data_IF_301997679653
#
_entry.id   IF_301997679653
#
_cell.length_a   1.000
_cell.length_b   1.000
_cell.length_c   1.000
_cell.angle_alpha   90.00
_cell.angle_beta   90.00
_cell.angle_gamma   90.00
#
_symmetry.space_group_name_H-M   'P 1'
#
loop_
_entity.id
_entity.type
_entity.pdbx_description
1 polymer ?
#
# COMPACT_ATOMS: atom_id res chain seq x y z
N UNK A 1 2.17 6.39 -4.67
CA UNK A 1 0.98 6.85 -4.82
C UNK A 1 0.78 6.62 -6.67
N UNK A 2 1.79 6.31 -7.88
CA UNK A 2 1.97 6.62 -9.45
C UNK A 2 1.67 5.19 -9.99
N UNK A 3 0.97 4.25 -9.42
CA UNK A 3 0.17 3.66 -10.25
C UNK A 3 -0.92 4.52 -11.51
N UNK A 4 -0.79 4.01 -12.89
CA UNK A 4 -1.66 4.49 -13.59
C UNK A 4 -2.79 3.51 -13.24
N UNK A 5 -3.17 2.79 -12.84
CA UNK A 5 -3.91 1.54 -13.03
C UNK A 5 -5.15 1.99 -11.53
N UNK A 6 -4.40 2.36 -10.47
CA UNK A 6 -4.96 3.09 -9.54
C UNK A 6 -5.30 4.49 -9.57
N UNK A 7 -5.14 5.26 -10.23
CA UNK A 7 -5.17 6.14 -11.05
C UNK A 7 -6.53 6.49 -11.60
N UNK A 8 -6.29 5.63 -12.70
CA UNK A 8 -7.96 5.24 -13.99
C UNK A 8 -8.76 4.45 -12.78
N UNK A 9 -8.70 4.00 -11.94
CA UNK A 9 -9.97 3.43 -11.30
C UNK A 9 -10.53 4.94 -9.96
N UNK A 10 -9.16 5.57 -9.21
CA UNK A 10 -9.66 6.41 -8.89
C UNK A 10 -10.72 7.29 -10.06
N UNK A 11 -10.54 7.99 -11.09
CA UNK A 11 -10.68 9.07 -11.91
C UNK A 11 -12.67 8.19 -12.51
N UNK A 12 -12.40 6.78 -12.28
CA UNK A 12 -13.89 6.28 -12.87
C UNK A 12 -14.68 6.33 -11.91
N UNK A 13 -14.63 6.36 -10.82
CA UNK A 13 -15.29 6.18 -9.19
C UNK A 13 -15.11 7.41 -8.56
N UNK A 14 -15.03 8.72 -9.58
CA UNK A 14 -14.67 10.02 -9.00
C UNK A 14 -14.17 10.10 -7.23
N UNK A 15 -13.06 9.49 -7.15
CA UNK A 15 -12.56 9.14 -5.86
C UNK A 15 -11.31 9.69 -6.32
N UNK A 16 -10.29 9.31 -4.70
CA UNK A 16 -9.03 9.38 -4.66
C UNK A 16 -8.30 8.41 -4.76
N UNK A 17 -6.93 8.10 -5.30
CA UNK A 17 -6.31 6.96 -5.20
C UNK A 17 -6.53 6.54 -3.80
N UNK A 18 -6.08 7.43 -2.74
CA UNK A 18 -6.32 6.97 -1.62
C UNK A 18 -7.47 6.28 -0.77
N UNK A 19 -8.60 6.59 -1.35
CA UNK A 19 -9.95 6.00 -0.89
C UNK A 19 -9.90 4.80 -1.99
N UNK A 20 -9.34 4.59 -2.92
CA UNK A 20 -9.33 3.50 -3.69
C UNK A 20 -8.27 2.32 -3.06
N UNK A 21 -7.59 2.57 -2.53
CA UNK A 21 -6.31 1.65 -1.78
C UNK A 21 -7.28 1.25 -0.18
N UNK A 22 -7.42 2.34 0.27
CA UNK A 22 -8.39 2.04 1.61
C UNK A 22 -9.66 0.98 1.15
N UNK A 23 -10.36 1.22 0.03
CA UNK A 23 -11.60 0.04 -0.38
C UNK A 23 -11.43 -0.65 -0.27
N UNK A 24 -10.31 -1.12 -1.32
CA UNK A 24 -9.73 -2.44 -1.69
C UNK A 24 -9.25 -3.25 -0.30
N UNK A 25 -8.49 -2.64 0.58
CA UNK A 25 -8.06 -3.61 1.96
C UNK A 25 -9.44 -3.82 2.49
N UNK A 26 -10.14 -2.67 2.58
CA UNK A 26 -11.62 -2.86 3.40
C UNK A 26 -12.51 -4.16 2.85
N UNK A 27 -12.44 -4.28 1.48
CA UNK A 27 -12.94 -5.40 0.64
C UNK A 27 -12.44 -6.77 1.05
N UNK A 28 -10.74 -6.84 1.71
CA UNK A 28 -10.43 -7.74 1.62
C UNK A 28 -10.70 -8.77 3.17
N UNK A 29 -11.53 -8.03 4.20
CA UNK A 29 -12.15 -7.84 5.12
C UNK A 29 -10.94 -7.81 6.29
N UNK A 30 -10.36 -6.51 5.44
CA UNK A 30 -9.23 -6.55 6.96
C UNK A 30 -9.67 -5.17 7.84
N UNK A 31 -8.93 -4.61 8.84
CA UNK A 31 -9.34 -3.54 8.89
C UNK A 31 -8.15 -2.87 8.98
N UNK A 32 -8.44 -1.35 8.65
CA UNK A 32 -7.93 -0.38 7.64
C UNK A 32 -7.14 0.41 8.66
N UNK A 33 -6.13 0.91 8.81
CA UNK A 33 -5.85 1.43 9.78
C UNK A 33 -4.73 2.80 8.79
N UNK A 34 -5.14 4.20 8.45
CA UNK A 34 -4.11 5.27 7.92
C UNK A 34 -4.29 6.56 9.12
N UNK A 35 -3.13 7.02 8.57
CA UNK A 35 -2.74 7.84 9.38
C UNK A 35 -2.56 9.25 8.71
N UNK A 36 -3.30 10.65 8.94
CA UNK A 36 -3.06 11.60 8.49
C UNK A 36 -3.18 12.92 9.53
N UNK A 37 -2.29 13.96 9.29
CA UNK A 37 -2.34 15.14 10.44
C UNK A 37 -3.64 16.65 9.78
N UNK A 38 -3.85 15.67 8.21
CA UNK A 38 -4.20 16.65 7.43
C UNK A 38 -5.57 16.55 7.63
N UNK A 39 -6.85 17.32 8.25
CA UNK A 39 -8.61 17.15 8.27
C UNK A 39 -9.38 16.89 7.17
N UNK A 40 -9.30 17.81 5.75
CA UNK A 40 -9.53 17.10 4.88
C UNK A 40 -9.49 15.88 4.51
N UNK A 41 -7.80 15.59 4.37
CA UNK A 41 -7.66 14.05 4.01
C UNK A 41 -8.09 12.84 5.25
N UNK A 42 -8.47 13.10 6.25
CA UNK A 42 -9.02 12.53 7.57
C UNK A 42 -10.67 12.06 7.08
N UNK A 43 -10.97 13.11 6.65
CA UNK A 43 -12.86 12.94 5.94
C UNK A 43 -12.78 12.32 5.21
N UNK A 44 -11.96 12.47 4.12
CA UNK A 44 -11.43 11.77 2.63
C UNK A 44 -11.77 10.11 2.91
N UNK A 45 -10.77 9.85 4.15
CA UNK A 45 -10.31 8.71 3.65
C UNK A 45 -11.68 7.75 4.85
N UNK A 46 -12.47 8.15 5.21
CA UNK A 46 -13.76 7.64 5.93
C UNK A 46 -14.35 7.64 4.62
N UNK A 47 -14.55 8.28 3.66
CA UNK A 47 -15.34 8.58 2.87
C UNK A 47 -15.05 6.90 1.69
N UNK A 48 -15.66 6.09 2.12
CA UNK A 48 -15.18 4.96 1.61
C UNK A 48 -16.24 3.61 1.82
N UNK A 49 -17.56 4.08 2.54
CA UNK A 49 -18.34 3.19 2.76
C UNK A 49 -19.71 3.31 2.07
N UNK A 50 -20.04 4.71 0.85
CA UNK A 50 -21.20 4.55 0.47
C UNK A 50 -21.00 4.14 -0.82
N UNK A 51 -19.50 3.69 -1.84
CA UNK A 51 -19.61 2.89 -2.99
C UNK A 51 -18.53 1.97 -2.70
N UNK A 52 -18.52 1.10 -3.98
CA UNK A 52 -17.83 -0.38 -3.73
C UNK A 52 -16.57 -0.47 -5.30
N UNK A 53 -15.97 -1.04 -4.89
CA UNK A 53 -15.02 -1.24 -6.68
C UNK A 53 -16.34 -2.20 -7.32
N UNK A 54 -15.89 -2.58 -8.77
CA UNK A 54 -16.37 -3.78 -9.46
C UNK A 54 -15.30 -4.89 -9.48
N UNK A 55 -15.85 -6.04 -9.85
CA UNK A 55 -15.27 -7.04 -10.41
C UNK A 55 -13.57 -7.04 -11.49
N UNK A 56 -14.13 -6.18 -12.16
CA UNK A 56 -13.23 -5.35 -13.41
C UNK A 56 -12.32 -4.78 -12.18
N UNK A 57 -11.83 -3.49 -12.08
CA UNK A 57 -11.41 -2.99 -10.65
C UNK A 57 -10.37 -3.66 -9.31
N UNK A 58 -11.25 -4.72 -9.17
CA UNK A 58 -10.76 -5.71 -8.02
C UNK A 58 -9.55 -6.60 -9.08
N UNK A 59 -9.62 -6.71 -9.88
CA UNK A 59 -8.91 -7.90 -10.99
C UNK A 59 -8.05 -7.04 -11.75
N UNK A 60 -7.95 -5.90 -12.06
CA UNK A 60 -6.97 -4.98 -12.21
C UNK A 60 -5.71 -4.68 -10.83
N UNK A 61 -6.64 -4.57 -9.72
CA UNK A 61 -6.23 -3.91 -8.53
C UNK A 61 -4.80 -5.57 -8.45
N UNK A 62 -5.25 -6.55 -8.27
CA UNK A 62 -4.66 -8.01 -7.95
C UNK A 62 -3.47 -8.59 -8.97
N UNK A 63 -3.49 -7.93 -10.18
CA UNK A 63 -2.30 -7.81 -11.30
C UNK A 63 -1.55 -6.53 -10.69
N UNK A 64 -1.78 -5.69 -9.77
CA UNK A 64 -0.34 -5.21 -9.22
C UNK A 64 0.59 -5.69 -8.75
N UNK A 65 2.20 -5.71 -8.81
CA UNK A 65 2.98 -6.21 -8.29
C UNK A 65 2.98 -5.62 -6.93
N UNK A 66 3.31 -7.21 -6.17
CA UNK A 66 3.19 -7.23 -4.44
C UNK A 66 4.91 -6.73 -4.20
N UNK A 67 4.89 -5.78 -3.20
CA UNK A 67 6.35 -5.89 -2.23
C UNK A 67 5.94 -5.32 -1.02
N UNK A 68 6.74 -5.97 0.08
CA UNK A 68 6.78 -5.60 1.20
C UNK A 68 7.75 -4.40 1.50
N UNK A 69 6.82 -3.53 2.37
CA UNK A 69 7.54 -2.56 2.70
C UNK A 69 9.12 -2.09 3.66
N UNK A 70 9.52 -1.21 3.74
CA UNK A 70 10.57 -1.02 4.33
C UNK A 70 11.37 -1.80 5.37
N UNK A 71 11.98 -2.87 5.54
CA UNK A 71 12.04 -3.62 6.30
C UNK A 71 13.85 -3.29 6.74
N UNK A 72 14.46 -2.63 6.46
CA UNK A 72 15.76 -2.76 6.63
C UNK A 72 16.18 -2.41 7.81
N UNK A 73 15.73 -1.70 8.63
CA UNK A 73 15.52 -1.51 9.86
C UNK A 73 16.15 -2.83 11.01
N UNK A 74 15.05 -4.08 10.72
CA UNK A 74 14.88 -4.73 11.18
C UNK A 74 16.49 -6.07 10.58
N UNK A 75 16.83 -6.00 9.48
CA UNK A 75 17.86 -6.90 9.10
C UNK A 75 19.39 -6.04 9.01
N UNK A 76 20.20 -6.90 9.55
CA UNK A 76 21.49 -6.62 9.85
C UNK A 76 22.72 -7.85 10.32
N UNK A 77 23.99 -7.66 9.97
CA UNK A 77 24.96 -8.93 10.30
C UNK A 77 25.56 -9.01 11.89
N UNK A 78 24.75 -7.92 12.21
CA UNK A 78 24.62 -8.22 14.20
C UNK A 78 23.55 -8.30 14.84
N UNK A 79 22.44 -8.34 14.12
CA UNK A 79 21.31 -8.72 14.24
C UNK A 79 20.60 -10.34 14.76
N UNK A 80 19.49 -9.98 15.32
CA UNK A 80 18.98 -11.50 15.08
C UNK A 80 18.25 -11.97 13.43
N UNK A 81 18.40 -11.20 12.42
CA UNK A 81 17.64 -11.20 11.11
C UNK A 81 18.90 -11.04 10.17
N UNK A 82 19.73 -11.80 9.74
CA UNK A 82 21.21 -11.34 8.80
C UNK A 82 20.57 -10.74 6.96
N UNK A 83 19.42 -11.67 6.99
CA UNK A 83 19.30 -11.31 5.76
C UNK A 83 17.58 -11.11 5.89
N UNK A 84 16.88 -10.62 4.27
CA UNK A 84 15.21 -10.63 4.53
C UNK A 84 14.74 -12.12 3.91
N UNK A 85 14.97 -12.60 3.26
CA UNK A 85 14.66 -13.68 3.55
C UNK A 85 14.55 -14.73 5.08
N UNK A 86 15.25 -14.12 5.84
CA UNK A 86 15.13 -14.96 7.96
C UNK A 86 14.08 -13.87 8.22
N UNK A 87 13.71 -12.93 8.09
CA UNK A 87 12.89 -12.00 8.38
C UNK A 87 11.57 -12.29 8.20
N UNK A 88 11.25 -12.89 7.06
CA UNK A 88 10.15 -13.23 6.77
C UNK A 88 9.98 -14.71 6.36
N UNK A 89 10.60 -15.52 6.83
CA UNK A 89 10.99 -17.01 6.45
C UNK A 89 10.59 -17.29 5.00
N UNK A 90 11.12 -17.00 4.35
CA UNK A 90 10.74 -16.90 2.71
C UNK A 90 9.60 -16.48 2.17
N UNK A 91 8.14 -16.26 2.75
CA UNK A 91 7.25 -15.04 2.53
C UNK A 91 7.70 -13.88 1.76
N UNK A 92 8.92 -13.61 1.46
CA UNK A 92 9.52 -12.65 0.54
C UNK A 92 9.32 -13.04 -1.43
N UNK A 93 8.67 -12.30 -1.90
CA UNK A 93 8.59 -12.06 -3.33
C UNK A 93 10.07 -11.41 -3.93
N UNK A 94 11.15 -12.37 -4.24
CA UNK A 94 11.92 -11.55 -5.02
C UNK A 94 12.28 -10.16 -5.62
N UNK A 95 12.79 -9.32 -5.02
CA UNK A 95 13.52 -8.39 -5.98
C UNK A 95 12.88 -6.93 -5.48
N UNK A 96 12.38 -6.91 -4.83
CA UNK A 96 11.58 -5.26 -4.29
C UNK A 96 11.92 -4.90 -2.74
N UNK A 97 12.94 -4.47 -2.22
CA UNK A 97 12.94 -2.99 -1.54
C UNK A 97 14.72 -3.34 -1.97
N UNK A 98 14.75 -2.01 -2.91
CA UNK A 98 15.90 -1.35 -3.23
C UNK A 98 15.60 0.20 -2.58
N UNK A 99 16.00 0.14 -1.63
CA UNK A 99 16.60 2.25 -0.99
C UNK A 99 15.73 2.81 -2.13
N UNK A 100 14.79 3.05 -1.31
CA UNK A 100 14.61 4.80 -1.57
C UNK A 100 15.25 5.60 -0.02
N UNK A 101 16.09 6.17 -0.43
CA UNK A 101 16.91 7.17 0.85
C UNK A 101 15.84 7.97 1.48
N UNK A 102 16.50 7.59 2.40
CA UNK A 102 15.55 9.61 3.15
C UNK A 102 16.52 10.29 2.54
N UNK A 103 15.33 11.04 1.86
CA UNK A 103 15.86 12.62 1.29
C UNK A 103 15.55 13.00 2.27
N UNK A 104 16.54 13.67 3.07
CA UNK A 104 16.33 14.75 3.95
C UNK A 104 16.27 15.87 3.24
N UNK A 105 15.01 16.59 3.90
CA UNK A 105 14.27 17.53 3.60
C UNK A 105 14.68 18.34 4.69
N UNK A 106 15.50 19.71 4.10
CA UNK A 106 15.58 20.87 4.35
C UNK A 106 14.82 21.18 3.73
#
# INVERSE_FOLDING_TARGET
MDSPILKQIALDRGKTVAQVCIRWVYEQGACVIVKSFNEGRMRENIGIFDWELTDEDRSKINELPESRCNYDFFVHESGPYKTVDELWDGEIIAGQCNQTAFVSSD
#
